data_IF_793600368096
#
_entry.id   IF_793600368096
#
_cell.length_a   1.000
_cell.length_b   1.000
_cell.length_c   1.000
_cell.angle_alpha   90.00
_cell.angle_beta   90.00
_cell.angle_gamma   90.00
#
_symmetry.space_group_name_H-M   'P 1'
#
loop_
_entity.id
_entity.type
_entity.pdbx_description
1 polymer ?
#
# COMPACT_ATOMS: atom_id res chain seq x y z
N UNK A 1 -23.36 7.98 -4.92
CA UNK A 1 -22.58 6.40 -4.94
C UNK A 1 -21.56 5.77 -5.28
N UNK A 2 -22.25 5.41 -6.84
CA UNK A 2 -21.27 4.36 -7.45
C UNK A 2 -19.98 4.62 -8.20
N UNK A 3 -20.25 6.23 -8.61
CA UNK A 3 -18.85 7.04 -9.21
C UNK A 3 -17.82 7.16 -7.97
N UNK A 4 -18.31 7.20 -6.90
CA UNK A 4 -16.96 7.39 -5.87
C UNK A 4 -16.25 6.23 -5.49
N UNK A 5 -17.21 5.04 -5.60
CA UNK A 5 -16.55 3.56 -5.78
C UNK A 5 -15.57 3.03 -6.96
N UNK A 6 -15.96 4.03 -7.88
CA UNK A 6 -15.15 3.60 -9.45
C UNK A 6 -14.05 4.52 -9.34
N UNK A 7 -13.75 5.69 -8.80
CA UNK A 7 -12.81 7.01 -8.53
C UNK A 7 -11.85 6.47 -7.65
N UNK A 8 -12.45 5.29 -6.67
CA UNK A 8 -11.53 4.93 -6.06
C UNK A 8 -10.49 4.26 -6.50
N UNK A 9 -11.43 3.15 -7.42
CA UNK A 9 -10.81 1.81 -7.57
C UNK A 9 -9.60 2.47 -8.39
N UNK A 10 -10.11 3.38 -9.46
CA UNK A 10 -9.42 4.09 -10.69
C UNK A 10 -8.43 4.71 -9.93
N UNK A 11 -8.44 5.30 -9.02
CA UNK A 11 -6.99 6.29 -8.18
C UNK A 11 -6.41 5.08 -7.75
N UNK A 12 -6.55 4.06 -7.30
CA UNK A 12 -5.61 2.88 -6.51
C UNK A 12 -5.05 1.98 -7.20
N UNK A 13 -5.50 1.50 -8.62
CA UNK A 13 -4.89 1.29 -9.76
C UNK A 13 -3.79 1.67 -10.07
N UNK A 14 -4.15 3.97 -10.52
CA UNK A 14 -3.20 4.03 -10.88
C UNK A 14 -2.06 4.77 -9.98
N UNK A 15 -2.49 4.73 -8.58
CA UNK A 15 -1.17 5.02 -7.44
C UNK A 15 -0.38 3.54 -7.48
N UNK A 16 -0.83 2.58 -7.49
CA UNK A 16 -0.51 1.21 -7.35
C UNK A 16 0.55 0.89 -8.32
N UNK A 17 0.04 1.35 -9.55
CA UNK A 17 0.60 1.40 -11.37
C UNK A 17 1.95 2.17 -11.03
N UNK A 18 2.08 3.47 -10.43
CA UNK A 18 2.78 4.43 -10.19
C UNK A 18 4.34 3.92 -9.35
N UNK A 19 3.39 3.58 -8.31
CA UNK A 19 4.94 2.86 -7.14
C UNK A 19 4.89 1.53 -7.92
N UNK A 20 4.99 0.76 -8.30
CA UNK A 20 5.47 -0.55 -8.61
C UNK A 20 5.88 0.02 -9.86
N UNK A 21 6.17 0.68 -10.81
CA UNK A 21 7.18 1.32 -11.99
C UNK A 21 8.29 2.42 -11.05
N UNK A 22 7.79 2.93 -9.91
CA UNK A 22 9.03 3.57 -9.44
C UNK A 22 9.80 2.75 -8.48
N UNK A 23 9.38 1.39 -8.02
CA UNK A 23 10.25 0.53 -7.33
C UNK A 23 10.95 -0.40 -8.54
N UNK A 24 9.97 -0.52 -9.29
CA UNK A 24 10.82 -1.77 -10.79
C UNK A 24 12.09 -0.87 -11.32
N UNK A 25 11.37 0.57 -12.24
CA UNK A 25 12.56 1.17 -13.01
C UNK A 25 13.92 1.74 -12.10
N UNK A 26 13.55 2.79 -11.26
CA UNK A 26 14.25 3.67 -10.45
C UNK A 26 15.55 2.87 -9.59
N UNK A 27 16.88 3.68 -9.77
CA UNK A 27 17.72 3.08 -8.90
C UNK A 27 17.68 3.40 -7.59
N UNK A 28 16.47 4.07 -6.81
CA UNK A 28 16.71 3.68 -5.75
C UNK A 28 15.66 2.58 -5.13
N UNK A 29 14.15 2.22 -6.10
CA UNK A 29 14.07 1.02 -6.08
C UNK A 29 14.73 -0.24 -5.93
N UNK A 30 15.88 -0.73 -7.16
CA UNK A 30 17.00 -1.24 -7.08
C UNK A 30 17.58 -1.43 -5.60
N UNK A 31 17.83 0.08 -4.94
CA UNK A 31 18.44 -0.07 -3.72
C UNK A 31 17.23 -0.35 -2.60
N UNK A 32 16.00 -0.11 -2.79
CA UNK A 32 15.56 -0.78 -1.50
C UNK A 32 15.13 -2.03 -1.29
N UNK A 33 15.10 -2.86 -2.71
CA UNK A 33 15.36 -4.84 -2.78
C UNK A 33 16.56 -5.09 -2.37
N UNK A 34 17.98 -4.39 -2.83
CA UNK A 34 19.08 -4.99 -2.35
C UNK A 34 19.05 -4.77 -0.83
N UNK A 35 18.59 -3.47 -0.04
CA UNK A 35 18.65 -3.50 1.74
C UNK A 35 17.16 -4.33 2.01
N UNK A 36 16.57 -4.52 1.20
CA UNK A 36 15.55 -5.74 1.76
C UNK A 36 16.23 -7.05 1.97
N UNK A 37 17.00 -7.32 1.13
CA UNK A 37 17.58 -8.83 0.83
C UNK A 37 18.55 -8.60 2.27
N UNK A 38 19.79 -8.09 2.65
CA UNK A 38 20.55 -7.97 3.17
C UNK A 38 20.94 -6.64 3.15
N UNK A 39 20.56 -5.85 4.43
CA UNK A 39 21.24 -4.41 4.77
C UNK A 39 22.54 -4.33 5.11
N UNK A 40 23.05 -5.08 5.82
CA UNK A 40 24.63 -5.01 5.81
C UNK A 40 25.58 -5.23 4.95
N UNK A 41 25.62 -6.28 4.01
CA UNK A 41 25.93 -6.64 2.45
C UNK A 41 26.05 -4.93 1.34
N UNK A 42 24.32 -4.84 1.38
CA UNK A 42 23.84 -3.59 0.66
C UNK A 42 24.98 -2.48 1.16
N UNK A 43 25.32 -2.13 2.35
CA UNK A 43 26.12 -0.96 3.13
C UNK A 43 27.30 -1.34 2.93
N UNK A 44 27.70 -2.04 2.55
CA UNK A 44 29.40 -3.06 2.15
C UNK A 44 29.19 -2.74 0.45
N UNK A 45 28.71 -2.76 -0.18
CA UNK A 45 28.53 -2.31 -1.95
C UNK A 45 28.21 -0.60 -1.98
N UNK A 46 28.05 -0.22 -0.86
CA UNK A 46 28.50 1.36 -1.31
C UNK A 46 26.55 1.95 -1.29
N UNK A 47 25.96 0.96 -0.73
CA UNK A 47 24.38 1.73 -0.71
C UNK A 47 23.98 2.35 0.37
N UNK A 48 23.64 3.59 0.26
CA UNK A 48 23.70 4.54 1.48
C UNK A 48 21.99 3.52 2.34
N UNK A 49 22.27 2.69 3.32
CA UNK A 49 21.00 2.03 3.83
C UNK A 49 20.18 3.05 4.70
N UNK A 50 20.76 3.98 5.31
CA UNK A 50 20.07 5.16 5.86
C UNK A 50 18.57 5.83 5.00
N UNK A 51 19.35 6.50 4.39
CA UNK A 51 18.97 6.97 2.98
C UNK A 51 17.89 6.55 2.08
N UNK A 52 18.14 4.95 1.91
CA UNK A 52 17.17 4.05 1.54
C UNK A 52 16.02 4.03 2.62
N UNK A 53 16.27 3.72 3.97
CA UNK A 53 14.89 3.58 4.80
C UNK A 53 14.45 4.61 4.53
N UNK A 54 14.97 5.95 5.05
CA UNK A 54 13.73 7.16 5.15
C UNK A 54 13.05 7.30 3.94
N UNK A 55 13.85 7.16 2.69
CA UNK A 55 13.12 7.07 1.35
C UNK A 55 11.96 5.87 1.37
N UNK A 56 12.02 4.87 1.68
CA UNK A 56 10.56 3.55 1.93
C UNK A 56 10.09 4.16 2.70
N UNK A 57 10.13 5.04 4.05
CA UNK A 57 9.32 5.70 4.70
C UNK A 57 8.66 6.51 4.59
N UNK A 58 9.35 7.94 3.65
CA UNK A 58 9.04 8.61 2.94
C UNK A 58 7.53 8.20 1.68
N UNK A 59 7.82 7.46 1.16
CA UNK A 59 7.31 7.12 0.13
C UNK A 59 6.07 6.27 0.77
N UNK A 60 6.26 4.98 1.33
CA UNK A 60 5.26 4.45 2.09
C UNK A 60 4.29 5.45 3.28
N UNK A 61 4.64 6.57 3.87
CA UNK A 61 3.94 7.42 4.21
C UNK A 61 3.24 8.07 3.89
N UNK A 62 3.57 8.57 2.06
CA UNK A 62 2.55 9.25 0.91
C UNK A 62 1.63 8.52 0.75
N UNK A 63 2.49 7.14 -0.03
CA UNK A 63 0.57 6.28 0.28
C UNK A 63 -0.42 5.89 1.25
N UNK A 64 0.15 5.88 2.30
CA UNK A 64 -0.51 5.58 3.42
C UNK A 64 -1.50 7.19 3.85
N UNK A 65 -1.20 7.98 3.62
CA UNK A 65 -1.70 9.30 3.33
C UNK A 65 -2.82 9.28 2.33
N UNK A 66 -1.96 9.39 1.11
CA UNK A 66 -3.22 9.21 0.00
C UNK A 66 -4.58 8.09 0.27
N UNK A 67 -4.13 7.25 0.74
CA UNK A 67 -5.08 6.16 1.16
C UNK A 67 -5.90 6.19 1.87
N UNK A 68 -5.59 6.92 3.21
CA UNK A 68 -6.54 7.96 4.21
C UNK A 68 -7.43 8.76 3.50
N UNK A 69 -7.53 9.62 2.88
CA UNK A 69 -7.65 10.74 2.05
C UNK A 69 -9.00 10.30 1.57
N UNK A 70 -8.48 8.76 0.56
CA UNK A 70 -9.50 8.11 -0.03
C UNK A 70 -10.35 7.56 0.81
N UNK A 71 -10.47 6.80 1.82
CA UNK A 71 -11.08 6.21 3.46
C UNK A 71 -11.98 7.23 3.30
N UNK A 72 -11.28 8.89 3.90
CA UNK A 72 -12.44 9.88 4.35
C UNK A 72 -13.33 10.49 3.47
N UNK A 73 -12.88 10.59 2.14
CA UNK A 73 -13.73 11.10 1.16
C UNK A 73 -15.19 9.44 0.61
N UNK A 74 -15.00 8.33 1.42
CA UNK A 74 -15.69 7.47 0.93
C UNK A 74 -16.47 7.52 2.16
N UNK A 75 -16.22 7.77 3.49
CA UNK A 75 -17.02 7.53 4.81
C UNK A 75 -17.13 8.95 4.96
N UNK A 76 -18.03 9.65 5.01
CA UNK A 76 -18.59 10.98 4.69
C UNK A 76 -18.68 11.49 6.78
N UNK A 77 -18.43 10.39 7.36
CA UNK A 77 -18.72 10.32 9.02
C UNK A 77 -17.62 9.81 9.72
N UNK A 78 -16.85 10.81 10.29
CA UNK A 78 -15.47 10.49 11.16
C UNK A 78 -15.50 9.31 11.86
N UNK A 79 -15.75 8.48 12.60
CA UNK A 79 -15.55 7.61 13.59
C UNK A 79 -13.99 7.23 14.22
N UNK A 80 -13.69 8.07 15.44
CA UNK A 80 -12.46 7.83 15.73
C UNK A 80 -11.94 6.34 16.25
N UNK A 81 -12.55 5.38 15.62
CA UNK A 81 -12.34 3.88 15.39
C UNK A 81 -12.16 3.66 14.06
N UNK A 82 -12.41 4.28 12.93
CA UNK A 82 -11.89 4.18 11.74
C UNK A 82 -10.83 3.67 11.00
N UNK A 83 -9.67 4.49 11.57
CA UNK A 83 -8.13 4.43 11.20
C UNK A 83 -7.82 2.74 11.94
N UNK A 84 -8.21 2.27 13.28
CA UNK A 84 -8.21 1.54 13.65
C UNK A 84 -8.58 0.16 12.51
N UNK A 85 -10.22 0.26 12.42
CA UNK A 85 -10.04 -0.76 11.53
C UNK A 85 -9.48 -0.99 10.16
N UNK A 86 -9.49 0.41 9.56
CA UNK A 86 -8.67 0.84 8.12
C UNK A 86 -7.32 -0.48 8.15
N UNK A 87 -6.84 -0.10 9.17
CA UNK A 87 -5.62 -0.70 9.41
C UNK A 87 -5.69 -1.90 9.56
N UNK A 88 -6.37 -1.96 10.42
CA UNK A 88 -6.24 -3.89 10.85
C UNK A 88 -6.97 -4.52 9.41
N UNK A 89 -7.63 -4.25 8.40
CA UNK A 89 -8.26 -4.77 7.20
C UNK A 89 -6.94 -4.42 6.29
N UNK A 90 -6.39 -3.54 6.25
CA UNK A 90 -5.42 -2.83 5.27
C UNK A 90 -3.36 -3.93 5.75
N UNK A 91 -3.91 -4.51 7.16
CA UNK A 91 -2.73 -5.64 7.02
C UNK A 91 -2.96 -6.78 7.06
N UNK A 92 -5.02 -7.08 7.13
CA UNK A 92 -5.07 -8.68 7.20
C UNK A 92 -4.64 -8.65 4.92
N UNK A 93 -5.38 -7.76 4.36
CA UNK A 93 -4.77 -7.79 2.85
C UNK A 93 -3.54 -8.02 2.35
N UNK A 94 -2.42 -7.21 3.38
CA UNK A 94 -1.04 -7.29 2.72
C UNK A 94 -0.67 -8.73 3.31
N UNK A 95 -1.10 -9.15 4.49
CA UNK A 95 -0.72 -10.88 5.18
C UNK A 95 -1.21 -11.87 4.12
N UNK A 96 -2.09 -11.85 3.57
CA UNK A 96 -2.95 -12.45 2.41
C UNK A 96 -2.43 -12.37 1.38
N UNK A 97 -2.10 -10.82 0.68
CA UNK A 97 -0.89 -11.01 -0.72
C UNK A 97 -0.03 -11.34 -0.13
N UNK A 98 0.75 -11.63 0.92
CA UNK A 98 2.16 -11.88 0.84
C UNK A 98 3.41 -10.88 1.65
N UNK A 99 3.76 -10.74 2.65
CA UNK A 99 4.94 -9.64 2.75
C UNK A 99 6.00 -9.99 2.16
N UNK A 100 6.34 -8.60 1.96
CA UNK A 100 7.23 -8.76 0.76
C UNK A 100 7.13 -8.25 -0.92
N UNK A 101 6.32 -8.68 -1.16
CA UNK A 101 5.34 -8.49 -2.70
C UNK A 101 4.60 -7.68 -3.03
N UNK A 102 4.68 -6.35 -3.79
CA UNK A 102 3.78 -5.56 -3.82
C UNK A 102 2.82 -5.93 -4.59
N UNK A 103 3.21 -6.88 -5.79
CA UNK A 103 1.79 -7.32 -6.61
C UNK A 103 1.28 -8.41 -5.88
N UNK A 104 1.37 -8.92 -5.18
CA UNK A 104 0.56 -9.95 -3.94
C UNK A 104 0.03 -9.07 -2.81
N UNK A 105 0.29 -8.23 -2.37
CA UNK A 105 -0.13 -6.97 -1.31
C UNK A 105 -1.61 -5.75 -2.34
N UNK A 106 -1.15 -6.09 -3.07
CA UNK A 106 -2.43 -5.62 -4.17
C UNK A 106 -3.73 -6.64 -4.55
N UNK A 107 -3.44 -7.55 -4.74
CA UNK A 107 -4.39 -8.40 -5.15
C UNK A 107 -4.78 -9.25 -3.71
N UNK A 108 -4.81 -9.11 -2.97
CA UNK A 108 -5.00 -9.39 -1.40
C UNK A 108 -6.06 -8.65 -1.17
N UNK A 109 -5.60 -7.38 -1.48
CA UNK A 109 -6.46 -6.13 -0.67
C UNK A 109 -7.32 -5.87 -2.16
N UNK A 110 -7.78 -6.57 -3.18
CA UNK A 110 -9.17 -6.15 -3.89
C UNK A 110 -9.29 -7.79 -3.63
N UNK A 111 -9.07 -8.42 -3.06
CA UNK A 111 -9.90 -9.96 -2.93
C UNK A 111 -10.84 -9.77 -1.23
N UNK A 112 -9.53 -8.83 -0.73
CA UNK A 112 -10.58 -8.37 0.93
C UNK A 112 -11.98 -7.90 0.26
N UNK A 113 -11.61 -6.54 -0.42
CA UNK A 113 -12.28 -5.68 -0.53
C UNK A 113 -13.62 -6.13 -1.20
N UNK A 114 -13.35 -7.18 -2.55
CA UNK A 114 -15.01 -7.62 -3.01
C UNK A 114 -14.78 -8.93 -2.05
N UNK A 115 -14.38 -9.38 -0.95
CA UNK A 115 -15.41 -10.03 0.61
C UNK A 115 -16.24 -9.63 1.46
N UNK A 116 -15.58 -8.20 1.32
CA UNK A 116 -16.46 -7.18 2.39
C UNK A 116 -17.64 -7.01 1.56
N UNK A 117 -17.33 -5.86 0.03
CA UNK A 117 -18.63 -5.61 -0.58
C UNK A 117 -19.49 -7.12 -0.48
N UNK A 118 -19.57 -8.19 -0.77
CA UNK A 118 -20.09 -9.02 -0.88
C UNK A 118 -20.94 -9.57 0.12
N UNK A 119 -20.34 -9.69 1.36
CA UNK A 119 -20.70 -9.47 2.80
C UNK A 119 -21.83 -9.09 3.12
N UNK A 120 -20.93 -7.36 3.02
CA UNK A 120 -22.68 -6.63 3.08
C UNK A 120 -23.26 -6.87 2.60
N UNK A 121 -23.20 -7.10 1.36
CA UNK A 121 -24.40 -7.07 0.26
C UNK A 121 -26.03 -8.66 0.63
N UNK A 122 -25.28 -9.44 0.95
CA UNK A 122 -25.58 -10.78 1.64
C UNK A 122 -26.47 -11.01 2.65
N UNK A 123 -25.43 -10.31 3.91
CA UNK A 123 -26.14 -10.25 5.49
C UNK A 123 -26.63 -9.05 5.61
#
# INVERSE_FOLDING_TARGET
MTYLALTIIAVSIILMLILEWFINRTKLGKAMRATAQDSEMASILGVSVNATISLTFLVGGALAGAGGVLVGLYYTQIDLYMGFYAGLKAFAAAVLGGIGNIRGAMLGGYFLGIAEALSITFL
#
